data_IF_793520034977
#
_entry.id   IF_793520034977
#
_cell.length_a   1.000
_cell.length_b   1.000
_cell.length_c   1.000
_cell.angle_alpha   90.00
_cell.angle_beta   90.00
_cell.angle_gamma   90.00
#
_symmetry.space_group_name_H-M   'P 1'
#
loop_
_entity.id
_entity.type
_entity.pdbx_description
1 polymer ?
#
# COMPACT_ATOMS: atom_id res chain seq x y z
N UNK A 1 -17.82 5.06 19.00
CA UNK A 1 -16.65 4.41 19.41
C UNK A 1 -15.09 4.55 18.41
N UNK A 2 -15.42 6.05 17.73
CA UNK A 2 -14.04 6.07 16.65
C UNK A 2 -13.26 6.82 17.12
N UNK A 3 -13.25 7.80 18.12
CA UNK A 3 -12.51 8.42 18.32
C UNK A 3 -11.18 7.75 19.28
N UNK A 4 -11.07 6.46 19.50
CA UNK A 4 -10.44 5.55 20.08
C UNK A 4 -9.15 5.03 19.03
N UNK A 5 -9.82 4.88 17.91
CA UNK A 5 -8.84 4.85 17.02
C UNK A 5 -7.98 5.47 16.21
N UNK A 6 -8.59 7.05 16.54
CA UNK A 6 -7.18 7.64 16.14
C UNK A 6 -5.95 8.26 17.75
N UNK A 7 -6.14 7.96 18.72
CA UNK A 7 -5.20 7.54 19.93
C UNK A 7 -5.02 6.17 19.93
N UNK A 8 -5.25 5.14 19.23
CA UNK A 8 -4.77 3.89 19.32
C UNK A 8 -3.26 4.10 19.12
N UNK A 9 -1.59 3.43 20.03
CA UNK A 9 -0.67 3.46 19.61
C UNK A 9 -0.32 2.38 18.42
N UNK A 10 -1.23 1.69 17.89
CA UNK A 10 -1.13 1.00 17.41
C UNK A 10 -0.84 1.96 15.39
N UNK A 11 -1.79 3.27 15.49
CA UNK A 11 -1.94 3.67 14.54
C UNK A 11 -0.58 4.07 13.73
N UNK A 12 -0.51 3.60 12.57
CA UNK A 12 0.25 4.27 10.99
C UNK A 12 0.45 5.69 11.06
N UNK A 13 1.72 6.35 11.76
CA UNK A 13 1.65 7.63 11.38
C UNK A 13 2.58 8.34 10.52
N UNK A 14 3.37 7.24 10.11
CA UNK A 14 4.13 8.05 8.49
C UNK A 14 4.66 6.33 8.15
N UNK A 15 4.84 6.36 6.42
CA UNK A 15 5.11 5.27 5.89
C UNK A 15 6.39 4.50 6.57
N UNK A 16 5.89 2.88 6.19
CA UNK A 16 7.27 2.21 6.75
C UNK A 16 7.41 1.30 6.03
N UNK A 17 9.14 0.96 5.94
CA UNK A 17 9.84 0.21 4.93
C UNK A 17 10.34 -0.91 5.43
N UNK A 18 10.06 -2.16 5.42
CA UNK A 18 10.57 -3.97 5.96
C UNK A 18 11.70 -3.24 5.78
N UNK A 19 12.37 -3.65 7.23
CA UNK A 19 13.86 -3.89 7.47
C UNK A 19 14.51 -5.21 7.63
N UNK A 20 13.59 -6.23 8.14
CA UNK A 20 13.93 -7.23 8.43
C UNK A 20 12.92 -8.38 7.37
N UNK A 21 13.09 -9.66 7.98
CA UNK A 21 11.88 -10.44 7.38
C UNK A 21 10.47 -10.55 7.26
N UNK A 22 10.00 -11.17 6.33
CA UNK A 22 8.45 -10.80 6.23
C UNK A 22 8.03 -11.63 7.48
N UNK A 23 7.12 -10.67 8.74
CA UNK A 23 6.39 -11.08 9.20
C UNK A 23 7.32 -10.56 11.07
N UNK A 24 8.55 -10.60 10.70
CA UNK A 24 9.20 -10.46 11.87
C UNK A 24 8.80 -8.91 12.59
N UNK A 25 7.96 -7.86 12.33
CA UNK A 25 7.65 -6.62 12.15
C UNK A 25 8.52 -5.83 12.76
N UNK A 26 9.89 -5.92 11.95
CA UNK A 26 10.93 -4.98 11.80
C UNK A 26 10.94 -3.96 10.20
N UNK A 27 10.33 -2.40 11.14
CA UNK A 27 10.12 -2.09 9.83
C UNK A 27 11.18 -0.40 10.39
N UNK A 28 11.57 0.47 9.46
CA UNK A 28 11.98 2.12 9.56
C UNK A 28 11.05 2.65 8.70
N UNK A 29 10.83 3.60 9.51
CA UNK A 29 10.26 5.44 9.20
C UNK A 29 10.87 5.79 7.71
N UNK A 30 10.00 5.92 6.95
CA UNK A 30 10.65 6.85 5.84
C UNK A 30 9.47 7.91 5.42
N UNK A 31 9.94 8.38 4.77
CA UNK A 31 9.23 9.68 4.23
C UNK A 31 8.42 9.10 2.71
N UNK A 32 7.07 10.18 2.50
CA UNK A 32 6.13 9.53 1.40
C UNK A 32 6.63 9.41 0.04
N UNK A 33 7.72 10.34 -0.16
CA UNK A 33 8.31 10.45 -1.63
C UNK A 33 9.58 9.33 -1.47
N UNK A 34 10.23 8.89 -0.51
CA UNK A 34 10.94 7.25 -0.78
C UNK A 34 9.27 5.86 -0.80
N UNK A 35 8.40 6.18 -0.56
CA UNK A 35 7.69 5.20 -0.53
C UNK A 35 7.32 5.15 -1.51
N UNK A 36 6.44 6.30 -2.47
CA UNK A 36 5.84 6.67 -3.75
C UNK A 36 6.60 6.05 -4.87
N UNK A 37 8.39 6.40 -4.55
CA UNK A 37 9.05 5.97 -6.24
C UNK A 37 9.51 4.67 -5.17
N UNK A 38 9.19 3.84 -4.29
CA UNK A 38 9.36 2.26 -4.36
C UNK A 38 8.24 1.80 -4.95
N UNK A 39 6.80 2.17 -4.81
CA UNK A 39 5.68 1.66 -4.87
C UNK A 39 5.67 1.74 -6.96
N UNK A 40 5.82 3.11 -7.29
CA UNK A 40 5.75 3.20 -8.45
C UNK A 40 6.70 2.39 -9.42
N UNK A 41 8.32 2.40 -9.15
CA UNK A 41 8.99 1.73 -9.62
C UNK A 41 8.78 0.32 -10.01
N UNK A 42 8.49 -0.19 -8.75
CA UNK A 42 7.65 -1.42 -8.89
C UNK A 42 6.42 -1.92 -9.66
N UNK A 43 5.38 -0.68 -9.89
CA UNK A 43 4.36 -1.11 -10.36
C UNK A 43 4.32 -0.90 -11.77
N UNK A 44 5.37 0.38 -12.25
CA UNK A 44 5.74 0.35 -13.86
C UNK A 44 6.72 -0.97 -14.41
N UNK A 45 7.36 -1.67 -13.63
CA UNK A 45 7.86 -2.78 -13.67
C UNK A 45 7.08 -3.82 -14.05
N UNK A 46 6.17 -3.79 -13.38
CA UNK A 46 5.11 -4.81 -13.93
C UNK A 46 4.16 -4.45 -15.08
N UNK A 47 3.79 -3.40 -15.11
CA UNK A 47 3.35 -2.96 -15.74
C UNK A 47 3.87 -3.30 -17.43
N UNK A 48 5.10 -2.90 -17.59
CA UNK A 48 6.27 -3.09 -18.52
C UNK A 48 6.40 -4.66 -19.10
N UNK A 49 6.33 -5.40 -18.20
CA UNK A 49 6.84 -7.03 -18.32
C UNK A 49 5.64 -7.53 -18.56
N UNK A 50 4.76 -7.67 -17.92
CA UNK A 50 3.11 -8.32 -17.68
C UNK A 50 2.30 -8.03 -16.67
N UNK A 51 1.12 -7.09 -17.18
CA UNK A 51 0.69 -6.26 -16.68
C UNK A 51 -0.43 -7.49 -15.31
N UNK A 52 -0.57 -8.82 -16.48
CA UNK A 52 -1.61 -9.39 -15.61
C UNK A 52 -1.15 -9.96 -14.38
N UNK A 53 0.17 -10.00 -14.51
CA UNK A 53 0.82 -10.37 -13.05
C UNK A 53 0.20 -9.53 -11.56
N UNK A 54 0.08 -8.64 -11.96
CA UNK A 54 -0.88 -7.23 -10.46
C UNK A 54 -2.35 -7.89 -10.19
N UNK A 55 -2.29 -8.34 -9.51
CA UNK A 55 -3.62 -8.36 -8.45
C UNK A 55 -3.52 -7.30 -7.15
N UNK A 56 -4.83 -6.59 -7.32
CA UNK A 56 -5.30 -5.53 -6.74
C UNK A 56 -6.53 -5.79 -6.10
N UNK A 57 -6.23 -5.61 -4.58
CA UNK A 57 -7.33 -6.32 -4.14
C UNK A 57 -7.43 -5.14 -3.12
N UNK A 58 -9.01 -4.72 -2.84
CA UNK A 58 -9.92 -3.74 -1.64
C UNK A 58 -10.60 -4.42 -0.81
N UNK A 59 -10.87 -3.75 0.43
CA UNK A 59 -11.53 -4.62 1.69
C UNK A 59 -12.70 -4.51 1.27
N UNK A 60 -13.98 -5.22 1.77
CA UNK A 60 -15.35 -5.11 2.02
C UNK A 60 -16.09 -3.82 2.57
N UNK A 61 -16.88 -3.17 1.11
CA UNK A 61 -17.50 -2.32 1.62
C UNK A 61 -16.65 -0.68 0.89
N UNK A 62 -17.25 -0.07 0.16
CA UNK A 62 -16.47 1.41 -0.20
C UNK A 62 -15.63 1.62 -1.27
N UNK A 63 -15.13 0.88 -1.64
CA UNK A 63 -13.94 0.78 -2.49
C UNK A 63 -14.24 -0.14 -4.07
N UNK A 64 -15.51 -0.57 -3.80
CA UNK A 64 -15.65 -1.17 -5.66
C UNK A 64 -16.09 0.25 -6.43
N UNK A 65 -15.97 1.50 -6.88
CA UNK A 65 -15.76 2.18 -7.80
C UNK A 65 -14.30 2.76 -7.98
N UNK A 66 -13.61 2.81 -6.53
CA UNK A 66 -12.03 2.91 -6.98
C UNK A 66 -11.40 1.50 -7.74
N UNK A 67 -11.84 0.56 -7.17
CA UNK A 67 -11.58 -1.41 -8.04
C UNK A 67 -11.78 -0.62 -9.44
N UNK A 68 -13.21 -0.62 -9.76
CA UNK A 68 -13.51 -1.19 -10.91
C UNK A 68 -12.55 0.57 -11.67
N UNK A 69 -12.42 1.67 -11.23
CA UNK A 69 -11.87 2.51 -11.98
C UNK A 69 -10.54 2.54 -12.21
N UNK A 70 -9.69 1.71 -11.14
CA UNK A 70 -8.16 1.39 -11.39
C UNK A 70 -8.08 0.49 -12.36
N UNK A 71 -9.09 -0.72 -12.17
CA UNK A 71 -8.95 -1.93 -13.32
C UNK A 71 -9.25 -1.23 -15.03
N UNK A 72 -9.54 -0.22 -15.14
CA UNK A 72 -9.76 0.30 -16.54
C UNK A 72 -8.41 0.91 -16.89
N UNK A 73 -7.82 1.42 -15.67
CA UNK A 73 -6.47 2.41 -16.14
C UNK A 73 -5.21 1.28 -16.22
N UNK A 74 -5.28 0.51 -15.81
CA UNK A 74 -3.88 -0.61 -15.30
C UNK A 74 -3.47 -1.63 -16.24
#
# INVERSE_FOLDING_TARGET
SGIMQHYSPARLKKPLLRSGPRGSGEFREIEWEEAFSIATERLSAIHRTDPRKLAFFTGRDQSQSLTGWWASQF
#
